data_IF_287667351880
#
_entry.id   IF_287667351880
#
_cell.length_a   1.000
_cell.length_b   1.000
_cell.length_c   1.000
_cell.angle_alpha   90.00
_cell.angle_beta   90.00
_cell.angle_gamma   90.00
#
_symmetry.space_group_name_H-M   'P 1'
#
loop_
_entity.id
_entity.type
_entity.pdbx_description
1 polymer ?
#
# COMPACT_ATOMS: atom_id res chain seq x y z
N UNK A 1 -68.97 -53.42 -61.04
CA UNK A 1 -67.93 -52.64 -61.49
C UNK A 1 -67.32 -51.91 -60.30
N UNK A 2 -66.14 -52.00 -59.57
CA UNK A 2 -65.49 -51.64 -58.46
C UNK A 2 -65.55 -50.14 -58.34
N UNK A 3 -65.36 -49.43 -56.84
CA UNK A 3 -64.61 -48.77 -56.81
C UNK A 3 -64.51 -48.91 -54.93
N UNK A 4 -63.52 -49.89 -54.55
CA UNK A 4 -63.23 -49.38 -52.96
C UNK A 4 -62.12 -49.91 -53.24
N UNK A 5 -61.08 -48.61 -52.76
CA UNK A 5 -59.63 -48.41 -52.74
C UNK A 5 -58.87 -46.74 -53.41
N UNK A 6 -58.98 -45.99 -51.98
CA UNK A 6 -58.03 -44.93 -51.38
C UNK A 6 -58.02 -44.24 -50.37
N UNK A 7 -58.01 -44.97 -49.06
CA UNK A 7 -57.64 -44.53 -48.16
C UNK A 7 -56.30 -44.79 -47.46
N UNK A 8 -56.16 -45.68 -47.97
CA UNK A 8 -54.74 -46.43 -46.90
C UNK A 8 -53.48 -45.73 -47.29
N UNK A 9 -53.14 -45.06 -48.48
CA UNK A 9 -51.97 -44.59 -49.09
C UNK A 9 -51.55 -42.97 -48.44
N UNK A 10 -52.66 -42.55 -48.11
CA UNK A 10 -52.61 -41.29 -47.46
C UNK A 10 -52.28 -41.03 -45.86
N UNK A 11 -52.94 -42.00 -45.19
CA UNK A 11 -52.12 -41.96 -43.31
C UNK A 11 -50.65 -43.09 -44.09
N UNK A 12 -50.07 -43.40 -44.62
CA UNK A 12 -48.69 -44.22 -44.84
C UNK A 12 -48.06 -43.26 -45.13
N UNK A 13 -48.56 -42.07 -45.75
CA UNK A 13 -47.55 -41.05 -46.53
C UNK A 13 -47.57 -39.87 -45.41
N UNK A 14 -48.77 -39.64 -44.62
CA UNK A 14 -48.48 -39.08 -43.11
C UNK A 14 -47.78 -39.41 -42.39
N UNK A 15 -48.14 -40.63 -41.89
CA UNK A 15 -47.09 -41.32 -40.71
C UNK A 15 -45.63 -41.32 -41.18
N UNK A 16 -44.94 -41.61 -42.37
CA UNK A 16 -43.80 -41.45 -42.87
C UNK A 16 -42.96 -39.58 -43.11
N UNK A 17 -43.87 -38.82 -43.29
CA UNK A 17 -43.85 -37.66 -42.78
C UNK A 17 -43.41 -37.17 -41.23
N UNK A 18 -44.38 -37.87 -40.39
CA UNK A 18 -44.28 -36.99 -39.13
C UNK A 18 -42.93 -38.30 -38.30
N UNK A 19 -42.52 -39.25 -38.49
CA UNK A 19 -41.49 -39.88 -38.92
C UNK A 19 -39.88 -39.40 -39.14
N UNK A 20 -40.45 -38.46 -40.50
CA UNK A 20 -39.28 -38.07 -40.94
C UNK A 20 -39.33 -36.68 -40.05
N UNK A 21 -40.20 -36.32 -39.55
CA UNK A 21 -40.13 -34.53 -38.34
C UNK A 21 -39.50 -35.18 -37.14
N UNK A 22 -40.11 -35.97 -36.85
CA UNK A 22 -39.49 -36.30 -35.45
C UNK A 22 -38.04 -36.85 -35.89
N UNK A 23 -37.33 -37.30 -36.67
CA UNK A 23 -35.76 -37.76 -37.46
C UNK A 23 -34.95 -36.29 -36.99
N UNK A 24 -35.93 -35.76 -38.19
CA UNK A 24 -35.51 -34.16 -38.23
C UNK A 24 -35.16 -32.99 -36.93
N UNK A 25 -36.04 -33.38 -36.16
CA UNK A 25 -36.32 -32.70 -34.60
C UNK A 25 -35.24 -33.10 -33.80
N UNK A 26 -34.98 -34.57 -33.45
CA UNK A 26 -33.99 -35.08 -33.03
C UNK A 26 -32.52 -34.67 -33.67
N UNK A 27 -32.29 -34.61 -35.00
CA UNK A 27 -31.08 -34.13 -35.40
C UNK A 27 -31.19 -32.40 -35.38
N UNK A 28 -32.03 -31.41 -35.17
CA UNK A 28 -32.05 -30.11 -34.55
C UNK A 28 -31.14 -30.06 -33.34
N UNK A 29 -32.01 -30.75 -32.35
CA UNK A 29 -31.74 -30.91 -30.76
C UNK A 29 -30.02 -31.24 -30.68
N UNK A 30 -29.96 -32.22 -31.46
CA UNK A 30 -28.33 -32.86 -31.10
C UNK A 30 -27.84 -31.54 -31.59
N UNK A 31 -27.37 -31.17 -32.85
CA UNK A 31 -26.95 -30.42 -32.95
C UNK A 31 -26.62 -28.55 -32.41
N UNK A 32 -27.80 -28.11 -32.09
CA UNK A 32 -28.04 -27.11 -31.09
C UNK A 32 -27.16 -27.35 -29.57
N UNK A 33 -27.49 -28.38 -28.88
CA UNK A 33 -26.79 -29.16 -27.99
C UNK A 33 -25.75 -29.22 -27.96
N UNK A 34 -24.85 -29.60 -29.01
CA UNK A 34 -23.84 -30.50 -29.33
C UNK A 34 -22.60 -28.50 -29.68
N UNK A 35 -23.03 -27.48 -30.16
CA UNK A 35 -22.93 -25.94 -30.32
C UNK A 35 -22.68 -25.47 -28.74
N UNK A 36 -24.08 -25.55 -27.92
CA UNK A 36 -24.39 -24.79 -26.97
C UNK A 36 -23.08 -25.65 -25.92
N UNK A 37 -23.27 -26.97 -25.78
CA UNK A 37 -22.04 -27.68 -25.09
C UNK A 37 -20.26 -27.28 -25.17
N UNK A 38 -20.33 -27.34 -27.08
CA UNK A 38 -18.99 -26.63 -27.27
C UNK A 38 -18.85 -25.29 -26.83
N UNK A 39 -19.42 -24.08 -27.10
CA UNK A 39 -19.21 -22.71 -26.48
C UNK A 39 -19.00 -22.56 -25.41
N UNK A 40 -19.88 -23.29 -24.34
CA UNK A 40 -19.77 -23.36 -23.10
C UNK A 40 -18.16 -24.11 -22.26
N UNK A 41 -17.62 -25.24 -23.36
CA UNK A 41 -16.76 -25.71 -22.91
C UNK A 41 -15.33 -24.70 -23.27
N UNK A 42 -15.34 -24.08 -24.71
CA UNK A 42 -14.57 -22.92 -25.28
C UNK A 42 -14.85 -21.60 -24.15
N UNK A 43 -15.61 -21.70 -23.07
CA UNK A 43 -15.87 -20.00 -22.25
C UNK A 43 -15.00 -20.63 -20.83
N UNK A 44 -15.29 -22.34 -20.55
CA UNK A 44 -14.90 -22.50 -19.42
C UNK A 44 -13.36 -22.87 -19.62
N UNK A 45 -12.88 -23.50 -20.65
CA UNK A 45 -11.22 -23.59 -21.03
C UNK A 45 -10.66 -21.82 -20.88
N UNK A 46 -11.66 -20.99 -21.44
CA UNK A 46 -10.89 -19.16 -21.72
C UNK A 46 -10.69 -18.80 -19.65
N UNK A 47 -11.69 -19.27 -18.85
CA UNK A 47 -11.78 -19.16 -18.05
C UNK A 47 -10.60 -19.35 -17.18
N UNK A 48 -10.10 -20.85 -17.35
CA UNK A 48 -9.10 -21.71 -16.18
C UNK A 48 -7.92 -21.30 -16.60
N UNK A 49 -7.82 -20.68 -18.15
CA UNK A 49 -6.36 -19.93 -18.12
C UNK A 49 -6.25 -18.97 -17.77
N UNK A 50 -7.26 -17.82 -18.00
CA UNK A 50 -7.40 -16.62 -16.76
C UNK A 50 -6.98 -17.21 -15.45
N UNK A 51 -7.57 -17.80 -14.79
CA UNK A 51 -7.59 -18.13 -13.94
C UNK A 51 -6.01 -18.66 -12.94
N UNK A 52 -5.69 -19.90 -14.18
CA UNK A 52 -3.86 -20.29 -14.24
C UNK A 52 -3.19 -19.17 -14.10
N UNK A 53 -3.65 -17.79 -15.00
CA UNK A 53 -2.58 -16.64 -15.48
C UNK A 53 -2.30 -16.37 -13.91
N UNK A 54 -3.52 -15.89 -13.24
CA UNK A 54 -3.54 -15.10 -12.02
C UNK A 54 -3.14 -15.82 -10.96
N UNK A 55 -3.26 -17.13 -10.80
CA UNK A 55 -2.39 -17.78 -9.75
C UNK A 55 -0.92 -17.45 -10.34
N UNK A 56 -0.45 -17.56 -11.36
CA UNK A 56 0.56 -17.48 -11.84
C UNK A 56 1.61 -16.25 -10.93
N UNK A 57 0.73 -15.32 -11.34
CA UNK A 57 0.82 -13.76 -11.24
C UNK A 57 0.80 -13.89 -8.92
N UNK A 58 -0.14 -14.32 -8.86
CA UNK A 58 -0.15 -14.41 -7.34
C UNK A 58 1.28 -15.11 -6.83
N UNK A 59 2.02 -16.16 -7.63
CA UNK A 59 2.93 -16.76 -6.92
C UNK A 59 4.14 -16.12 -7.36
N UNK A 60 4.50 -15.18 -8.66
CA UNK A 60 5.21 -14.41 -8.81
C UNK A 60 5.29 -13.25 -7.82
N UNK A 61 4.29 -12.53 -7.31
CA UNK A 61 4.81 -11.38 -7.16
C UNK A 61 4.52 -11.78 -5.35
N UNK A 62 4.52 -12.97 -4.70
CA UNK A 62 4.90 -13.58 -3.72
C UNK A 62 6.79 -13.85 -2.81
N UNK A 63 7.15 -14.29 -4.69
CA UNK A 63 8.43 -14.07 -4.84
C UNK A 63 9.31 -12.58 -4.44
N UNK A 64 8.76 -11.57 -5.30
CA UNK A 64 9.37 -10.38 -5.76
C UNK A 64 9.61 -9.56 -4.30
N UNK A 65 10.59 -8.96 -3.46
CA UNK A 65 10.43 -8.41 -2.72
C UNK A 65 10.85 -6.51 -3.39
N UNK A 66 9.87 -5.78 -3.33
CA UNK A 66 9.78 -4.78 -3.65
C UNK A 66 10.97 -3.68 -2.78
N UNK A 67 11.98 -3.35 -3.69
CA UNK A 67 12.87 -2.31 -2.59
C UNK A 67 12.05 -0.44 -2.19
N UNK A 68 11.14 -0.44 -3.08
CA UNK A 68 10.29 0.71 -2.95
C UNK A 68 9.17 0.65 -2.52
N UNK A 69 8.00 1.09 -1.82
CA UNK A 69 6.40 0.64 -1.93
C UNK A 69 5.77 1.37 -3.06
N UNK A 70 6.39 2.84 -3.23
CA UNK A 70 5.76 3.53 -4.56
C UNK A 70 5.81 2.44 -5.89
N UNK A 71 7.19 2.14 -6.05
CA UNK A 71 7.32 1.27 -7.29
C UNK A 71 6.26 -0.21 -7.56
N UNK A 72 5.76 -0.75 -6.07
CA UNK A 72 4.89 -1.92 -5.61
C UNK A 72 3.50 -1.24 -6.10
N UNK A 73 3.65 -0.03 -5.43
CA UNK A 73 1.43 0.74 -5.87
C UNK A 73 1.76 0.76 -6.88
N UNK A 74 2.21 1.30 -8.08
CA UNK A 74 2.58 1.52 -9.36
C UNK A 74 2.47 0.58 -10.09
N UNK A 75 3.35 -0.97 -9.79
CA UNK A 75 3.03 -2.22 -10.50
C UNK A 75 2.18 -2.73 -10.58
N UNK A 76 1.00 -2.66 -9.17
CA UNK A 76 -0.18 -3.34 -8.81
C UNK A 76 -1.22 -2.25 -9.38
N UNK A 77 -1.14 -0.83 -9.51
CA UNK A 77 -2.05 0.04 -9.96
C UNK A 77 -2.20 -0.28 -11.95
N UNK A 78 -0.51 -0.69 -12.45
CA UNK A 78 -0.69 -0.75 -13.73
C UNK A 78 -1.43 -2.52 -14.21
N UNK A 79 -0.99 -3.06 -13.39
CA UNK A 79 -1.31 -4.75 -13.43
C UNK A 79 -2.85 -4.90 -13.61
N UNK A 80 -4.01 -3.88 -12.62
CA UNK A 80 -5.15 -4.05 -12.72
C UNK A 80 -5.48 -2.85 -13.89
N UNK A 81 -4.87 -1.87 -14.05
CA UNK A 81 -5.63 -1.43 -15.70
C UNK A 81 -5.14 -2.44 -16.87
N UNK A 82 -4.28 -3.12 -16.62
CA UNK A 82 -3.71 -4.14 -17.99
C UNK A 82 -4.67 -5.73 -18.13
N UNK A 83 -5.37 -5.88 -16.53
CA UNK A 83 -6.41 -6.91 -16.50
C UNK A 83 -7.58 -6.18 -17.23
N UNK A 84 -7.91 -5.03 -16.92
CA UNK A 84 -9.21 -4.23 -17.44
C UNK A 84 -9.21 -4.20 -18.71
N UNK A 85 -8.33 -3.60 -19.74
CA UNK A 85 -7.84 -4.37 -20.92
C UNK A 85 -8.04 -5.11 -21.73
N UNK A 86 -7.22 -6.21 -21.14
CA UNK A 86 -7.21 -7.55 -21.54
C UNK A 86 -8.44 -8.31 -21.70
N UNK A 87 -9.34 -8.04 -20.49
CA UNK A 87 -11.06 -8.42 -20.34
C UNK A 87 -11.98 -7.80 -21.15
N UNK A 88 -11.62 -5.74 -21.73
CA UNK A 88 -11.96 -5.06 -22.51
C UNK A 88 -11.73 -6.07 -23.75
N UNK A 89 -10.92 -6.52 -24.66
CA UNK A 89 -10.49 -7.13 -25.48
C UNK A 89 -11.03 -8.37 -25.73
N UNK A 90 -11.16 -9.19 -25.15
CA UNK A 90 -11.92 -10.43 -24.98
C UNK A 90 -13.43 -9.91 -25.02
N UNK A 91 -13.68 -9.08 -24.27
CA UNK A 91 -15.15 -8.76 -24.63
C UNK A 91 -15.99 -7.89 -25.89
N UNK A 92 -14.34 -7.17 -26.72
CA UNK A 92 -15.29 -6.87 -27.54
C UNK A 92 -15.15 -8.02 -28.83
N UNK A 93 -14.04 -9.10 -28.67
CA UNK A 93 -14.24 -10.01 -29.66
C UNK A 93 -15.56 -11.45 -29.63
N UNK A 94 -16.20 -10.97 -28.52
CA UNK A 94 -16.99 -11.87 -28.01
C UNK A 94 -18.36 -11.45 -28.09
N UNK A 95 -18.51 -10.07 -28.84
CA UNK A 95 -19.80 -9.11 -29.36
C UNK A 95 -20.22 -8.43 -27.82
N UNK A 96 -19.17 -8.46 -26.75
CA UNK A 96 -20.06 -8.08 -25.10
C UNK A 96 -19.93 -6.49 -25.23
N UNK A 97 -20.46 -5.79 -26.47
CA UNK A 97 -19.49 -4.40 -26.60
C UNK A 97 -20.29 -3.63 -25.61
N UNK A 98 -21.42 -3.73 -24.92
CA UNK A 98 -21.48 -3.27 -23.31
C UNK A 98 -20.93 -3.25 -22.36
N UNK A 99 -20.62 -4.76 -21.92
CA UNK A 99 -19.56 -4.88 -20.78
C UNK A 99 -18.54 -4.24 -21.51
N UNK A 100 -17.81 -4.33 -22.71
CA UNK A 100 -16.76 -3.35 -22.86
C UNK A 100 -16.64 -2.31 -22.77
N UNK A 101 -17.36 -1.32 -23.16
CA UNK A 101 -17.70 -0.03 -22.49
C UNK A 101 -17.87 0.15 -21.28
N UNK A 102 -18.48 -0.31 -20.23
CA UNK A 102 -18.45 -0.28 -19.06
C UNK A 102 -17.02 -0.68 -18.14
N UNK A 103 -16.37 -1.75 -18.92
CA UNK A 103 -14.56 -2.00 -18.24
C UNK A 103 -14.02 -0.55 -18.46
N UNK A 104 -14.47 0.05 -19.93
CA UNK A 104 -13.31 1.17 -20.75
C UNK A 104 -13.22 2.20 -19.70
N UNK A 105 -15.16 2.93 -19.26
CA UNK A 105 -14.95 3.61 -18.35
C UNK A 105 -14.49 3.97 -17.13
N UNK A 106 -14.89 2.43 -16.50
CA UNK A 106 -14.13 2.11 -15.18
C UNK A 106 -12.80 2.37 -15.40
N UNK A 107 -11.66 1.87 -16.17
CA UNK A 107 -10.52 1.86 -16.72
C UNK A 107 -10.15 3.60 -16.73
N UNK A 108 -10.88 4.30 -17.70
CA UNK A 108 -10.91 5.60 -17.59
C UNK A 108 -11.42 6.42 -16.47
N UNK A 109 -11.91 6.22 -15.14
CA UNK A 109 -12.24 6.90 -14.02
C UNK A 109 -10.80 6.24 -13.06
N UNK A 110 -10.69 5.24 -13.24
CA UNK A 110 -9.39 4.55 -12.25
C UNK A 110 -8.26 5.60 -12.94
N UNK A 111 -7.64 5.96 -13.84
CA UNK A 111 -6.42 6.64 -14.05
C UNK A 111 -6.85 7.99 -14.17
N UNK A 112 -8.14 8.53 -14.05
CA UNK A 112 -8.56 10.52 -13.41
C UNK A 112 -8.76 10.28 -11.98
N UNK A 113 -8.66 9.33 -11.55
CA UNK A 113 -9.03 9.64 -9.68
C UNK A 113 -7.13 9.44 -9.70
N UNK A 114 -6.32 8.74 -10.53
CA UNK A 114 -4.67 8.53 -10.41
C UNK A 114 -4.09 9.89 -10.77
N UNK A 115 -4.70 10.13 -11.58
CA UNK A 115 -4.14 11.33 -12.01
C UNK A 115 -4.16 12.30 -10.71
N UNK A 116 -5.39 12.84 -10.52
CA UNK A 116 -6.29 13.84 -9.13
C UNK A 116 -5.39 13.10 -8.07
N UNK A 117 -4.93 12.08 -7.77
CA UNK A 117 -3.77 11.09 -6.23
C UNK A 117 -2.42 12.01 -6.79
N UNK A 118 -2.06 12.29 -7.77
CA UNK A 118 -0.62 12.74 -8.68
C UNK A 118 -0.73 13.78 -8.00
N UNK A 119 -1.63 14.86 -8.71
CA UNK A 119 -1.59 16.00 -8.36
C UNK A 119 -2.04 16.93 -6.60
N UNK A 120 -2.74 16.16 -6.53
CA UNK A 120 -2.51 16.23 -4.30
C UNK A 120 -1.29 16.15 -4.09
N UNK A 121 -0.53 15.17 -4.68
CA UNK A 121 1.02 14.51 -4.07
C UNK A 121 1.76 15.44 -4.79
N UNK A 122 2.10 16.11 -5.73
CA UNK A 122 2.78 17.11 -6.02
C UNK A 122 2.53 18.68 -5.21
N UNK A 123 1.60 19.27 -5.15
CA UNK A 123 0.93 20.54 -4.59
C UNK A 123 1.11 20.48 -3.31
N UNK A 124 1.08 19.60 -2.03
CA UNK A 124 0.82 19.16 -1.04
C UNK A 124 1.95 19.21 -0.11
N UNK A 125 2.60 19.99 0.92
CA UNK A 125 3.94 19.44 1.78
C UNK A 125 3.75 18.25 2.16
N UNK A 126 2.72 17.75 2.25
CA UNK A 126 2.85 15.80 2.66
C UNK A 126 3.19 14.79 1.77
N UNK A 127 2.80 15.31 0.33
CA UNK A 127 3.07 14.80 -0.73
C UNK A 127 2.09 13.84 -0.56
N UNK A 128 2.31 12.21 -0.86
CA UNK A 128 2.08 11.48 -1.26
C UNK A 128 1.16 10.74 0.37
N UNK A 129 1.73 11.12 1.51
CA UNK A 129 0.72 10.96 2.70
C UNK A 129 -0.46 11.36 2.55
N UNK A 130 -0.16 13.12 1.88
CA UNK A 130 -1.88 13.41 1.78
C UNK A 130 -2.78 12.94 0.73
N UNK A 131 -2.32 12.48 -0.58
CA UNK A 131 -2.93 11.28 -1.22
C UNK A 131 -3.60 10.45 -0.72
N UNK A 132 -2.66 9.55 -0.11
CA UNK A 132 -3.43 8.87 1.04
C UNK A 132 -4.36 8.83 1.48
N UNK A 133 -4.76 9.81 2.44
CA UNK A 133 -5.48 10.29 3.30
C UNK A 133 -6.31 10.85 2.44
N UNK A 134 -6.41 11.42 1.82
CA UNK A 134 -7.34 11.76 0.32
C UNK A 134 -8.19 10.82 -0.24
N UNK A 135 -7.59 10.00 -0.56
CA UNK A 135 -8.24 8.91 -0.84
C UNK A 135 -9.08 8.13 0.23
N UNK A 136 -8.08 7.79 1.26
CA UNK A 136 -9.17 6.83 2.82
C UNK A 136 -10.27 7.32 2.91
N UNK A 137 -10.71 8.82 2.13
CA UNK A 137 -12.31 9.20 2.61
C UNK A 137 -13.13 9.47 1.13
N UNK A 138 -13.48 9.02 1.04
CA UNK A 138 -14.21 8.77 -0.13
C UNK A 138 -15.19 9.86 -0.56
N UNK A 139 -16.14 10.38 0.85
CA UNK A 139 -17.15 11.22 1.27
C UNK A 139 -17.05 12.66 0.38
N UNK A 140 -16.65 12.92 -0.74
CA UNK A 140 -16.45 14.70 -0.81
C UNK A 140 -17.26 14.85 -2.41
N UNK A 141 -17.87 15.72 -2.43
CA UNK A 141 -17.94 16.41 -3.43
C UNK A 141 -17.22 17.28 -4.06
N UNK A 142 -16.56 17.30 -5.70
CA UNK A 142 -15.81 18.38 -6.23
C UNK A 142 -15.61 19.73 -5.81
N UNK A 143 -16.70 20.40 -5.18
CA UNK A 143 -16.76 21.22 -4.19
C UNK A 143 -15.97 21.53 -2.67
N UNK A 144 -16.08 20.36 -2.38
CA UNK A 144 -15.76 20.58 -1.04
C UNK A 144 -13.66 19.66 -0.63
N UNK A 145 -13.21 19.43 -2.49
CA UNK A 145 -11.91 19.22 -2.59
C UNK A 145 -10.76 19.65 -1.38
N UNK A 146 -11.00 21.00 -1.78
CA UNK A 146 -9.54 21.90 -1.38
C UNK A 146 -9.75 22.20 0.19
N UNK A 147 -10.65 21.97 0.84
CA UNK A 147 -11.17 21.45 2.30
C UNK A 147 -10.58 20.57 2.42
N UNK A 148 -10.43 19.67 1.60
CA UNK A 148 -10.70 18.32 2.06
C UNK A 148 -8.72 18.32 2.01
N UNK A 149 -8.23 18.36 0.73
CA UNK A 149 -6.96 18.64 0.67
C UNK A 149 -5.61 19.31 1.71
N UNK A 150 -6.55 20.60 2.08
CA UNK A 150 -5.78 21.25 3.88
C UNK A 150 -6.28 20.56 4.76
N UNK A 151 -6.98 20.07 4.90
CA UNK A 151 -7.40 18.95 6.49
C UNK A 151 -6.45 17.65 6.23
N UNK A 152 -6.04 16.76 4.93
CA UNK A 152 -5.48 15.62 4.70
C UNK A 152 -3.82 16.19 5.16
N UNK A 153 -3.38 17.48 4.44
CA UNK A 153 -2.46 17.85 4.85
C UNK A 153 -1.72 18.05 6.11
N UNK A 154 -2.91 18.85 6.43
CA UNK A 154 -2.75 19.20 8.00
C UNK A 154 -2.06 18.19 8.91
N UNK A 155 -2.91 16.46 8.40
CA UNK A 155 -3.17 15.52 9.17
C UNK A 155 -1.75 14.84 8.68
N UNK A 156 -1.27 14.63 7.68
CA UNK A 156 0.05 14.08 7.37
C UNK A 156 1.49 14.75 7.83
N UNK A 157 1.34 16.53 7.96
CA UNK A 157 2.43 16.95 8.56
C UNK A 157 2.23 16.93 9.86
N UNK A 158 1.31 16.46 10.55
CA UNK A 158 1.17 16.36 12.25
C UNK A 158 1.88 15.39 12.35
N UNK A 159 1.68 14.21 11.37
CA UNK A 159 2.07 12.23 11.83
C UNK A 159 3.70 13.03 11.65
N UNK A 160 4.11 13.55 10.90
CA UNK A 160 5.50 13.74 10.43
C UNK A 160 6.04 14.25 11.65
N UNK A 161 5.62 15.27 12.23
CA UNK A 161 5.90 16.24 13.52
C UNK A 161 5.92 15.13 14.50
N UNK A 162 5.34 14.31 15.01
CA UNK A 162 5.10 13.46 15.91
C UNK A 162 5.49 12.21 15.93
N UNK A 163 6.09 12.12 14.65
CA UNK A 163 7.03 10.74 14.85
C UNK A 163 8.71 11.65 15.26
N UNK A 164 8.73 12.99 14.81
CA UNK A 164 10.14 13.07 15.11
C UNK A 164 10.36 13.44 16.51
N UNK A 165 9.16 14.22 17.11
CA UNK A 165 9.09 13.95 18.69
C UNK A 165 9.15 13.07 19.96
N UNK A 166 8.90 11.29 18.91
CA UNK A 166 9.32 10.33 19.80
C UNK A 166 10.19 9.91 19.71
N UNK A 167 11.14 10.18 18.71
CA UNK A 167 12.52 9.79 18.62
C UNK A 167 13.48 10.57 20.03
N UNK A 168 13.03 11.98 20.28
CA UNK A 168 13.64 12.44 20.80
C UNK A 168 13.09 12.53 22.42
N UNK A 169 12.17 11.72 22.84
CA UNK A 169 11.36 11.62 23.87
C UNK A 169 11.85 10.27 24.76
N UNK A 170 13.30 9.86 24.33
CA UNK A 170 13.84 8.82 24.89
C UNK A 170 14.78 8.95 25.76
N UNK A 171 14.05 10.49 26.88
CA UNK A 171 15.42 11.28 27.43
C UNK A 171 14.86 10.72 28.82
N UNK A 172 14.81 10.01 30.03
CA UNK A 172 14.61 9.69 31.08
C UNK A 172 13.50 10.64 31.33
N UNK A 173 12.49 10.14 32.03
CA UNK A 173 11.50 11.00 32.95
C UNK A 173 11.25 9.41 34.18
N UNK A 174 12.47 9.32 34.90
CA UNK A 174 12.50 8.60 36.26
C UNK A 174 11.58 9.46 37.07
N UNK A 175 10.30 9.68 37.12
CA UNK A 175 9.91 10.15 38.71
C UNK A 175 9.63 9.58 39.72
N UNK A 176 10.67 10.82 40.49
CA UNK A 176 10.96 10.09 41.47
C UNK A 176 9.63 10.39 42.64
N UNK A 177 9.47 9.23 42.95
CA UNK A 177 8.83 8.89 44.37
C UNK A 177 9.83 8.77 45.31
N UNK A 178 9.21 9.82 46.36
CA UNK A 178 10.18 9.51 47.54
C UNK A 178 9.62 8.46 48.34
N UNK A 179 10.38 7.19 48.42
CA UNK A 179 10.52 6.22 49.94
C UNK A 179 11.44 5.85 50.08
N UNK A 180 11.71 6.66 51.68
CA UNK A 180 12.79 5.72 52.21
C UNK A 180 12.78 4.30 52.93
N UNK A 181 13.65 3.48 52.45
CA UNK A 181 13.92 2.31 53.14
C UNK A 181 15.33 1.94 53.54
N UNK A 182 15.97 1.96 54.73
CA UNK A 182 17.43 1.58 55.12
C UNK A 182 17.66 0.23 54.69
N UNK A 183 18.76 -0.06 54.16
CA UNK A 183 19.59 -1.21 53.91
C UNK A 183 20.83 -1.09 53.53
N UNK A 184 22.11 -1.84 53.90
CA UNK A 184 23.64 -1.36 53.61
C UNK A 184 24.55 -2.36 52.99
N UNK A 185 25.75 -1.71 52.21
CA UNK A 185 26.71 -2.07 52.27
C UNK A 185 26.83 -3.53 51.04
N UNK A 186 28.19 -3.63 50.30
CA UNK A 186 29.39 -2.83 49.98
C UNK A 186 29.47 -3.10 48.72
N UNK A 187 30.85 -2.04 48.35
CA UNK A 187 31.78 -2.08 46.85
C UNK A 187 31.79 -3.03 45.63
N UNK A 188 31.53 -3.03 45.06
CA UNK A 188 31.88 -3.80 43.46
C UNK A 188 32.47 -2.65 42.77
N UNK A 189 33.71 -2.66 42.38
CA UNK A 189 34.46 -2.40 40.48
C UNK A 189 33.98 -3.31 39.84
N UNK A 190 33.58 -3.09 38.54
CA UNK A 190 33.66 -4.13 37.31
C UNK A 190 34.46 -3.41 36.20
N UNK A 191 36.20 -4.21 35.37
CA UNK A 191 36.70 -3.41 34.62
C UNK A 191 36.27 -4.09 33.60
N UNK A 192 36.12 -3.54 32.15
CA UNK A 192 36.13 -3.88 30.90
C UNK A 192 36.89 -5.14 30.70
N UNK A 193 36.64 -5.92 29.95
CA UNK A 193 36.57 -6.95 29.01
C UNK A 193 36.92 -7.06 27.91
N UNK A 194 38.23 -7.12 26.98
CA UNK A 194 38.43 -7.29 25.55
C UNK A 194 38.66 -8.37 24.84
N UNK A 195 37.13 -8.79 23.81
CA UNK A 195 37.34 -9.47 22.94
C UNK A 195 38.23 -9.26 21.60
N UNK A 196 38.59 -9.64 21.09
CA UNK A 196 39.16 -9.96 19.50
C UNK A 196 39.45 -9.63 18.22
N UNK A 197 39.19 -8.30 17.56
CA UNK A 197 39.67 -8.48 15.99
C UNK A 197 39.80 -9.87 15.32
N UNK A 198 39.42 -9.88 14.41
CA UNK A 198 39.24 -9.43 12.77
C UNK A 198 39.03 -10.36 11.77
N UNK A 199 39.01 -10.37 10.50
CA UNK A 199 39.00 -9.49 9.42
C UNK A 199 38.58 -9.38 7.78
N UNK A 200 38.47 -7.75 7.38
CA UNK A 200 39.41 -7.77 5.76
C UNK A 200 38.25 -8.11 4.47
N UNK A 201 38.33 -6.94 3.40
CA UNK A 201 39.00 -6.46 2.31
C UNK A 201 38.35 -5.24 2.29
N UNK A 202 39.64 -4.40 2.02
CA UNK A 202 39.88 -3.10 0.77
C UNK A 202 38.89 -2.12 0.31
N UNK A 203 39.21 -1.06 0.31
CA UNK A 203 38.91 0.27 -0.66
C UNK A 203 39.34 1.70 -0.05
N UNK A 204 40.73 2.12 0.11
CA UNK A 204 41.19 3.38 0.50
C UNK A 204 41.32 4.44 -0.83
N UNK A 205 41.24 5.47 -1.18
CA UNK A 205 42.30 6.71 -0.23
C UNK A 205 41.41 8.20 -0.67
N UNK A 206 40.81 8.74 0.27
CA UNK A 206 41.79 10.09 0.19
C UNK A 206 41.14 10.88 1.61
N UNK A 207 42.52 10.90 2.17
CA UNK A 207 42.69 12.49 3.49
C UNK A 207 41.94 12.66 4.67
N UNK A 208 42.81 12.38 6.01
CA UNK A 208 42.79 12.98 6.86
C UNK A 208 41.57 13.93 7.47
N UNK A 209 41.54 14.15 8.44
CA UNK A 209 41.28 14.95 9.56
C UNK A 209 39.94 14.87 11.16
N UNK A 210 40.84 14.23 11.97
CA UNK A 210 40.48 14.27 13.09
C UNK A 210 38.75 13.82 13.39
N UNK A 211 38.49 12.91 14.01
CA UNK A 211 37.53 12.23 15.09
C UNK A 211 36.88 13.76 16.06
N UNK A 212 35.99 14.18 15.33
CA UNK A 212 35.21 15.05 15.83
C UNK A 212 33.53 14.58 16.48
N UNK A 213 33.79 14.06 17.29
CA UNK A 213 32.93 13.18 18.27
C UNK A 213 32.65 14.34 19.48
N UNK A 214 31.31 15.07 19.09
CA UNK A 214 30.60 15.43 20.41
C UNK A 214 30.84 16.73 20.75
N UNK A 215 29.72 17.58 21.09
CA UNK A 215 29.49 18.60 21.90
C UNK A 215 29.94 20.01 21.66
N UNK A 216 29.49 20.79 20.69
CA UNK A 216 29.14 22.33 20.87
C UNK A 216 28.41 22.42 22.45
N UNK A 217 29.64 23.14 23.11
CA UNK A 217 29.41 23.00 24.61
C UNK A 217 28.94 24.97 25.00
N UNK A 218 27.57 24.94 24.34
CA UNK A 218 27.00 26.41 23.96
C UNK A 218 27.99 27.43 25.35
N UNK A 219 28.13 28.47 24.52
CA UNK A 219 28.51 29.87 25.48
C UNK A 219 27.69 30.24 26.21
N UNK A 220 28.30 30.85 28.04
CA UNK A 220 27.59 31.02 28.91
C UNK A 220 26.69 32.19 28.42
N UNK A 221 25.64 32.35 28.39
CA UNK A 221 24.73 33.63 28.27
C UNK A 221 24.79 34.95 29.34
N UNK A 222 25.75 34.70 29.98
CA UNK A 222 26.20 35.84 31.20
C UNK A 222 27.49 36.33 31.11
N UNK A 223 28.66 35.71 30.14
CA UNK A 223 29.88 36.37 30.74
C UNK A 223 30.47 35.41 29.45
N UNK A 224 29.88 35.23 28.35
CA UNK A 224 30.43 34.21 26.57
C UNK A 224 31.34 33.28 27.02
N UNK A 225 31.82 32.67 27.81
CA UNK A 225 32.82 31.78 28.22
C UNK A 225 32.11 30.48 27.96
N UNK A 226 33.26 29.80 26.70
CA UNK A 226 32.95 28.38 26.20
C UNK A 226 32.69 27.08 27.79
N UNK A 227 33.68 27.33 28.60
CA UNK A 227 34.17 26.78 29.45
C UNK A 227 32.88 26.08 30.26
N UNK A 228 32.07 26.78 30.48
CA UNK A 228 30.95 26.19 31.67
C UNK A 228 29.66 26.74 31.14
N UNK A 229 28.81 26.33 31.39
CA UNK A 229 27.52 26.91 31.87
C UNK A 229 26.95 28.07 32.54
N UNK A 230 25.45 28.56 32.55
CA UNK A 230 25.27 30.08 33.10
C UNK A 230 24.72 29.42 34.62
N UNK A 231 24.25 27.99 34.73
CA UNK A 231 24.46 27.48 35.94
C UNK A 231 25.77 27.73 37.28
N UNK A 232 26.73 27.38 36.29
CA UNK A 232 28.42 27.50 36.90
C UNK A 232 29.06 28.86 36.79
N UNK A 233 28.58 29.81 36.28
CA UNK A 233 29.32 31.03 35.55
C UNK A 233 30.10 31.42 36.89
N UNK A 234 31.35 31.21 37.54
CA UNK A 234 32.08 32.27 38.85
C UNK A 234 31.31 34.00 38.60
N UNK A 235 31.12 34.19 37.52
CA UNK A 235 30.48 35.87 37.87
C UNK A 235 28.93 35.69 38.01
N UNK A 236 28.31 34.98 37.89
CA UNK A 236 26.84 35.11 38.79
C UNK A 236 27.20 34.90 40.00
N UNK A 237 27.88 33.64 40.00
CA UNK A 237 27.69 32.76 41.65
C UNK A 237 28.55 33.86 42.76
N UNK A 238 29.14 34.55 42.41
CA UNK A 238 29.98 35.35 43.12
C UNK A 238 29.15 36.66 42.92
N UNK A 239 27.79 37.35 42.85
CA UNK A 239 27.75 38.41 42.99
C UNK A 239 26.28 37.69 43.49
N UNK A 240 26.08 36.60 43.97
CA UNK A 240 24.91 36.41 45.48
C UNK A 240 25.33 37.04 46.84
N UNK A 241 24.75 37.61 47.64
CA UNK A 241 24.80 38.22 48.76
C UNK A 241 24.53 37.16 49.44
N UNK A 242 25.24 36.63 50.50
CA UNK A 242 25.47 35.47 51.32
C UNK A 242 23.87 35.35 52.27
N UNK A 243 23.35 34.32 52.22
CA UNK A 243 22.41 34.34 53.02
C UNK A 243 22.54 34.49 54.01
N UNK A 244 22.23 35.39 55.13
CA UNK A 244 22.89 34.62 56.35
C UNK A 244 21.75 33.84 57.49
N UNK A 245 22.50 32.97 57.70
CA UNK A 245 21.84 32.20 58.88
C UNK A 245 21.48 32.70 59.99
N UNK A 246 19.79 32.45 59.95
CA UNK A 246 19.24 32.78 61.23
C UNK A 246 20.03 31.53 62.57
N UNK A 247 19.70 31.40 63.90
CA UNK A 247 20.45 30.80 64.60
C UNK A 247 19.19 30.02 65.12
N UNK A 248 18.63 28.78 65.52
CA UNK A 248 18.26 28.31 66.63
C UNK A 248 19.25 27.54 67.87
#
# INVERSE_FOLDING_TARGET
MDSEGEPDISLRTVLTAVNQQSKDIEAIIDAKVTEKIGGLREELQGANQLMKSQVKKLKTDASYKWKYEGNKIQFDFNTENLEDLVQTLWAIDNGKVDYARDLLSATVDKIKHRNKLIKIADTSEGGWDTARQYDANPIASDSEDEAKIIRADNRAVRKKKGKSKQVRGNGSKTKASNQSLLGQAPNFVPQPFRGPQQPWFNGIPLQQGFNAGKTQRGQCYSCGSYAHYRSSCPYVNSSKPATQTRPQ
#
